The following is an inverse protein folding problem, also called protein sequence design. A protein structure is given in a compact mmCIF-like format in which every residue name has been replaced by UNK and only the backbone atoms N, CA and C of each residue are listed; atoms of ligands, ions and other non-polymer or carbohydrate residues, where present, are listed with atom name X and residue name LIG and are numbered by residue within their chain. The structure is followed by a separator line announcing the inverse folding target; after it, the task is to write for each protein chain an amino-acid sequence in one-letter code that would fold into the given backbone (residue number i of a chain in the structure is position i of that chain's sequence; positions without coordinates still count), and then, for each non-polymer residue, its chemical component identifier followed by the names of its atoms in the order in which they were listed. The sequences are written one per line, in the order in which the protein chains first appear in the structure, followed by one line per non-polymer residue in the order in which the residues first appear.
data_IF_081031877036
#
_entry.id   IF_081031877036
#
_cell.length_a   1.000
_cell.length_b   1.000
_cell.length_c   1.000
_cell.angle_alpha   90.00
_cell.angle_beta   90.00
_cell.angle_gamma   90.00
#
_symmetry.space_group_name_H-M   'P 1'
#
loop_
_entity.id
_entity.type
_entity.pdbx_description
1 polymer ?
#
# COMPACT_ATOMS: atom_id res chain seq x y z
N UNK A 1 2.68 -5.08 1.25
CA UNK A 1 3.31 -4.39 -0.22
C UNK A 1 3.16 -4.51 -1.63
N UNK A 2 3.80 -5.81 -1.87
CA UNK A 2 3.36 -6.43 -3.13
C UNK A 2 2.29 -6.00 -3.94
N UNK A 3 1.21 -5.59 -3.50
CA UNK A 3 -0.18 -5.36 -3.83
C UNK A 3 -0.44 -3.70 -4.06
N UNK A 4 0.36 -3.15 -2.89
CA UNK A 4 0.47 -1.65 -3.45
C UNK A 4 1.06 -1.04 -4.82
N UNK A 5 2.49 -1.87 -4.53
CA UNK A 5 3.28 -1.39 -5.77
C UNK A 5 2.74 -2.33 -7.62
N UNK A 6 1.78 -3.69 -6.89
CA UNK A 6 1.15 -3.43 -8.44
C UNK A 6 0.57 -2.81 -8.54
N UNK A 7 -0.34 -2.19 -7.67
CA UNK A 7 -1.38 -1.31 -7.94
C UNK A 7 -0.73 0.19 -8.30
N UNK A 8 0.08 1.20 -7.84
CA UNK A 8 1.26 1.64 -8.61
C UNK A 8 2.02 1.70 -10.11
N UNK A 9 2.22 0.48 -9.84
CA UNK A 9 3.15 0.00 -11.30
C UNK A 9 1.92 -0.06 -12.15
N UNK A 10 0.78 -0.91 -12.19
CA UNK A 10 -0.21 -0.24 -13.56
C UNK A 10 -0.78 1.02 -13.44
N UNK A 11 -0.75 2.11 -12.32
CA UNK A 11 -0.99 3.36 -12.86
C UNK A 11 -0.18 3.91 -13.68
N UNK A 12 1.38 3.41 -13.85
CA UNK A 12 2.34 3.85 -14.27
C UNK A 12 2.26 3.14 -15.58
N UNK A 13 1.84 2.27 -15.51
CA UNK A 13 1.91 1.29 -17.26
C UNK A 13 2.49 0.09 -17.33
N UNK A 14 3.18 -0.68 -15.98
CA UNK A 14 4.19 -1.56 -16.08
C UNK A 14 3.61 -2.97 -15.80
N UNK A 15 3.85 -3.51 -17.10
CA UNK A 15 3.76 -5.09 -17.18
C UNK A 15 4.33 -6.17 -16.10
N UNK A 16 4.97 -5.98 -15.77
CA UNK A 16 5.88 -6.43 -14.27
C UNK A 16 6.15 -5.90 -13.16
N UNK A 17 6.40 -6.58 -12.55
CA UNK A 17 6.92 -6.20 -11.09
C UNK A 17 8.12 -5.72 -11.42
N UNK A 18 9.23 -6.40 -11.96
CA UNK A 18 10.59 -6.03 -12.29
C UNK A 18 10.80 -4.29 -12.85
N UNK A 19 9.83 -3.90 -13.52
CA UNK A 19 10.17 -2.47 -13.83
C UNK A 19 10.20 -1.78 -13.09
N UNK A 20 10.00 -2.40 -11.70
CA UNK A 20 10.23 -0.99 -10.97
C UNK A 20 12.23 -1.22 -10.15
N UNK A 21 12.78 -1.75 -10.85
CA UNK A 21 14.10 -2.36 -10.64
C UNK A 21 14.53 -0.95 -10.98
N UNK A 22 15.27 -0.32 -9.98
CA UNK A 22 15.52 1.48 -10.65
C UNK A 22 14.57 2.63 -10.34
N UNK A 23 13.65 2.47 -10.35
CA UNK A 23 12.58 2.94 -9.98
C UNK A 23 12.12 3.11 -8.44
N UNK A 24 12.51 4.86 -8.22
CA UNK A 24 12.61 4.95 -6.93
C UNK A 24 11.35 5.00 -6.09
N UNK A 25 9.95 4.53 -6.47
CA UNK A 25 8.76 4.05 -5.99
C UNK A 25 9.24 2.52 -5.45
N UNK A 26 9.69 1.79 -5.76
CA UNK A 26 10.56 0.52 -5.14
C UNK A 26 10.65 1.30 -3.50
N UNK A 27 11.70 1.59 -3.51
CA UNK A 27 12.11 2.07 -2.23
C UNK A 27 11.60 2.89 -1.27
N UNK A 28 11.12 4.15 -1.83
CA UNK A 28 10.30 4.97 -1.14
C UNK A 28 8.54 4.58 -0.52
N UNK A 29 8.24 3.89 -1.56
CA UNK A 29 6.97 3.52 -0.95
C UNK A 29 6.70 2.09 -0.70
N UNK A 30 7.34 1.11 -1.40
CA UNK A 30 7.34 -0.44 -0.98
C UNK A 30 8.03 -0.28 0.10
N UNK A 31 9.62 -0.39 0.42
CA UNK A 31 10.71 -0.48 1.20
C UNK A 31 10.13 0.35 2.52
N UNK A 32 9.79 1.57 2.67
CA UNK A 32 9.69 2.24 3.55
C UNK A 32 8.40 1.71 4.10
N UNK A 33 6.78 1.42 3.34
CA UNK A 33 5.87 0.65 3.83
C UNK A 33 6.25 0.14 4.32
N UNK A 34 7.45 -0.79 4.48
CA UNK A 34 7.54 -2.28 5.31
C UNK A 34 8.26 -1.61 6.79
N UNK A 35 9.27 -0.81 6.31
CA UNK A 35 10.59 -0.20 7.42
C UNK A 35 9.51 0.76 8.74
N UNK A 36 8.36 1.68 8.04
CA UNK A 36 7.86 2.45 9.11
C UNK A 36 6.84 2.03 9.15
N UNK A 37 5.79 1.94 8.50
CA UNK A 37 4.16 1.44 8.87
C UNK A 37 3.99 -0.14 8.82
N UNK A 38 4.65 -1.10 8.57
CA UNK A 38 4.32 -2.17 8.85
C UNK A 38 5.63 -2.61 10.29
N UNK A 39 6.90 -2.23 10.26
CA UNK A 39 7.78 -2.12 11.34
C UNK A 39 7.66 -1.63 12.17
N UNK A 40 6.79 -0.47 12.21
CA UNK A 40 6.20 0.20 13.67
C UNK A 40 5.52 0.05 14.24
N UNK A 41 4.57 -1.00 14.44
CA UNK A 41 3.60 -1.95 14.31
C UNK A 41 4.75 -3.25 15.06
N UNK A 42 4.46 -4.07 14.01
CA UNK A 42 4.89 -5.21 13.98
C UNK A 42 6.48 -5.44 15.20
N UNK A 43 7.71 -4.85 15.07
CA UNK A 43 8.71 -4.54 15.54
C UNK A 43 8.49 -4.78 17.30
N UNK A 44 7.67 -3.47 18.05
CA UNK A 44 7.23 -3.44 19.52
C UNK A 44 6.71 -4.24 19.95
N UNK A 45 5.87 -5.06 19.17
CA UNK A 45 4.91 -6.42 19.20
C UNK A 45 5.37 -7.42 19.52
N UNK A 46 6.33 -7.94 18.93
CA UNK A 46 7.02 -9.02 19.18
C UNK A 46 8.78 -9.03 19.66
N UNK A 47 8.73 -7.83 20.23
CA UNK A 47 10.14 -7.70 20.86
C UNK A 47 10.05 -8.28 22.05
N UNK A 48 11.37 -9.19 22.81
CA UNK A 48 11.49 -9.69 23.25
C UNK A 48 11.35 -11.71 23.45
N UNK A 49 10.33 -11.90 21.77
CA UNK A 49 10.31 -13.07 21.47
C UNK A 49 11.57 -13.72 21.32
N UNK A 50 12.86 -13.42 20.94
CA UNK A 50 14.06 -13.88 20.41
C UNK A 50 14.55 -13.75 18.62
N UNK A 51 12.89 -14.06 18.13
CA UNK A 51 13.09 -13.98 16.59
C UNK A 51 13.49 -12.67 15.86
N UNK A 52 14.79 -12.94 14.97
CA UNK A 52 15.44 -12.00 14.42
C UNK A 52 14.74 -11.16 13.50
N UNK A 53 13.84 -11.42 13.04
CA UNK A 53 12.99 -10.35 12.21
C UNK A 53 12.15 -9.38 13.56
N UNK A 54 12.13 -9.72 14.27
CA UNK A 54 11.68 -8.43 15.50
C UNK A 54 13.14 -7.10 16.43
N UNK A 55 14.11 -8.30 15.93
CA UNK A 55 15.08 -6.43 15.77
C UNK A 55 15.19 -5.46 14.77
N UNK A 56 15.57 -4.32 15.06
CA UNK A 56 15.57 -3.49 14.05
C UNK A 56 16.09 -3.65 12.88
N UNK A 57 17.55 -4.48 12.54
CA UNK A 57 18.42 -4.88 11.99
C UNK A 57 17.78 -5.55 11.17
N UNK A 58 17.35 -6.80 11.89
CA UNK A 58 16.71 -8.27 11.22
C UNK A 58 15.38 -7.86 10.50
N UNK A 59 14.50 -7.04 10.78
CA UNK A 59 13.61 -6.56 10.10
C UNK A 59 13.68 -6.30 8.45
N UNK A 60 14.90 -5.10 8.96
CA UNK A 60 15.21 -4.22 7.78
C UNK A 60 15.87 -5.41 6.91
N UNK A 61 16.57 -6.25 7.49
CA UNK A 61 17.20 -7.11 6.42
C UNK A 61 16.06 -7.92 6.11
N UNK A 62 15.45 -8.32 6.61
CA UNK A 62 13.44 -9.04 6.02
C UNK A 62 13.55 -8.53 4.88
N UNK A 63 13.03 -7.30 5.48
CA UNK A 63 12.56 -6.10 4.19
C UNK A 63 13.06 -6.13 3.04
N UNK A 64 14.13 -5.90 3.03
CA UNK A 64 15.23 -5.42 1.67
C UNK A 64 14.79 -6.85 1.12
N UNK A 65 15.11 -7.92 1.60
CA UNK A 65 15.18 -9.39 1.18
C UNK A 65 13.54 -9.41 0.39
N UNK A 66 12.55 -9.40 0.68
CA UNK A 66 11.47 -9.27 0.06
C UNK A 66 11.30 -8.19 -1.07
N UNK A 67 12.17 -6.96 -0.52
CA UNK A 67 11.69 -6.25 -1.99
C UNK A 67 12.67 -6.91 -3.08
N UNK A 68 13.73 -7.01 -2.72
CA UNK A 68 14.48 -7.99 -3.85
C UNK A 68 13.84 -9.09 -4.72
N UNK A 69 12.98 -9.85 -3.74
CA UNK A 69 11.91 -10.93 -4.19
C UNK A 69 11.12 -10.18 -5.38
N UNK A 70 10.46 -9.19 -4.69
CA UNK A 70 9.20 -8.84 -5.36
C UNK A 70 9.66 -7.99 -7.07
N UNK A 71 10.81 -7.25 -7.04
CA UNK A 71 11.25 -6.81 -7.85
C UNK A 71 12.35 -7.78 -8.90
N UNK A 72 12.14 -9.23 -8.67
CA UNK A 72 13.20 -10.28 -9.63
C UNK A 72 12.46 -10.36 -10.37
N UNK A 73 13.51 -9.72 -11.57
CA UNK A 73 13.02 -9.95 -13.01
C UNK A 73 13.02 -11.50 -13.31
N UNK A 74 13.47 -12.45 -12.66
CA UNK A 74 13.14 -14.02 -12.94
C UNK A 74 12.06 -14.59 -12.63
N UNK A 75 11.45 -14.07 -11.62
CA UNK A 75 9.80 -13.95 -11.43
C UNK A 75 8.51 -14.08 -12.75
N UNK A 76 8.85 -13.33 -13.54
CA UNK A 76 8.17 -12.94 -14.48
C UNK A 76 6.88 -12.34 -14.21
N UNK A 77 6.59 -11.86 -12.93
CA UNK A 77 5.50 -11.50 -11.62
C UNK A 77 4.59 -10.41 -12.84
N UNK A 78 3.54 -10.62 -13.24
CA UNK A 78 2.67 -9.81 -13.78
C UNK A 78 1.63 -8.98 -12.75
N UNK A 79 2.27 -7.46 -13.41
CA UNK A 79 1.32 -6.87 -12.21
C UNK A 79 -0.18 -6.89 -12.30
N UNK A 80 -0.75 -7.50 -13.62
CA UNK A 80 -2.18 -8.06 -13.74
C UNK A 80 -2.31 -9.16 -12.84
N UNK A 81 -2.02 -9.65 -12.96
CA UNK A 81 -1.83 -10.73 -11.47
C UNK A 81 -1.48 -10.73 -10.22
N UNK A 82 -0.66 -9.46 -9.78
CA UNK A 82 -0.86 -9.13 -8.30
C UNK A 82 -1.75 -8.51 -7.90
N UNK A 83 -2.57 -7.67 -9.08
CA UNK A 83 -3.61 -6.81 -8.62
C UNK A 83 -4.97 -7.55 -8.66
N UNK A 84 -5.15 -8.60 -9.09
CA UNK A 84 -6.50 -9.33 -9.04
C UNK A 84 -6.98 -9.57 -7.58
N UNK A 85 -8.21 -9.49 -7.83
CA UNK A 85 -9.61 -9.50 -6.92
C UNK A 85 -8.90 -8.34 -5.74
N UNK A 86 -8.98 -7.50 -5.98
CA UNK A 86 -8.82 -6.17 -5.52
C UNK A 86 -9.73 -6.00 -4.09
N UNK A 87 -11.11 -6.28 -3.89
CA UNK A 87 -12.01 -6.51 -3.43
C UNK A 87 -11.48 -7.10 -2.39
N UNK A 88 -11.74 -8.44 -2.18
CA UNK A 88 -10.75 -9.24 -1.59
C UNK A 88 -9.98 -8.63 -0.59
N UNK A 89 -8.80 -7.89 -1.20
CA UNK A 89 -7.63 -7.49 -0.71
C UNK A 89 -7.68 -6.06 -0.16
N UNK A 90 -9.23 -5.53 -0.54
CA UNK A 90 -9.12 -4.37 0.56
C UNK A 90 -10.21 -4.86 1.83
N UNK A 91 -10.40 -6.08 1.97
CA UNK A 91 -11.39 -6.57 3.10
C UNK A 91 -10.54 -6.17 4.31
N UNK A 92 -11.39 -6.10 5.14
CA UNK A 92 -10.79 -5.36 6.65
C UNK A 92 -9.86 -6.32 7.36
N UNK A 93 -9.88 -7.21 7.36
CA UNK A 93 -8.60 -8.02 7.59
C UNK A 93 -7.92 -8.17 6.98
N UNK A 94 -7.88 -8.52 5.50
CA UNK A 94 -6.73 -8.32 4.91
C UNK A 94 -5.57 -7.59 4.84
N UNK A 95 -4.69 -7.82 4.17
CA UNK A 95 -3.38 -7.38 4.35
C UNK A 95 -3.06 -5.67 3.84
N UNK A 96 -3.90 -5.33 3.04
CA UNK A 96 -3.97 -3.95 3.22
C UNK A 96 -4.44 -3.33 4.31
N UNK A 97 -5.98 -3.63 4.35
CA UNK A 97 -6.91 -2.22 5.44
C UNK A 97 -5.94 -3.18 6.84
N UNK A 98 -5.84 -4.39 7.41
CA UNK A 98 -5.82 -5.40 8.36
C UNK A 98 -4.15 -4.48 8.71
N UNK A 99 -3.49 -4.30 7.95
CA UNK A 99 -2.20 -3.26 8.20
C UNK A 99 -2.05 -2.36 8.12
N UNK A 100 -3.04 -1.32 7.96
CA UNK A 100 -3.26 0.21 8.03
C UNK A 100 -3.99 0.27 9.89
N UNK A 101 -4.75 -0.48 10.06
CA UNK A 101 -5.54 -0.56 10.63
C UNK A 101 -4.24 -0.74 12.29
N UNK A 102 -3.21 -1.67 12.27
CA UNK A 102 -2.72 -2.21 13.02
C UNK A 102 -1.54 -0.80 13.13
N UNK A 103 -1.04 -0.27 12.22
CA UNK A 103 -0.51 0.84 12.24
C UNK A 103 -0.51 1.86 12.79
N UNK A 104 -2.52 2.15 12.26
CA UNK A 104 -2.83 2.95 13.34
C UNK A 104 -2.96 2.89 15.09
N UNK A 105 -3.48 2.06 15.12
CA UNK A 105 -3.43 1.23 16.74
C UNK A 105 -2.18 1.11 17.45
N UNK A 106 -0.91 1.65 16.58
CA UNK A 106 0.35 1.74 16.94
C UNK A 106 0.70 3.38 17.11
N UNK A 107 0.08 4.04 16.48
CA UNK A 107 0.19 5.65 16.46
C UNK A 107 1.48 5.88 15.13
N UNK A 108 1.23 5.16 14.29
CA UNK A 108 1.63 5.40 12.82
C UNK A 108 0.68 4.90 11.89
N UNK A 109 0.86 6.50 11.46
CA UNK A 109 -0.45 6.87 10.36
C UNK A 109 0.13 6.16 8.99
N UNK A 110 -0.10 5.22 8.40
CA UNK A 110 -0.27 4.27 7.21
C UNK A 110 -0.14 4.90 6.00
N UNK A 111 0.40 6.07 5.37
CA UNK A 111 0.42 6.93 4.48
C UNK A 111 0.17 6.04 2.74
N UNK A 112 1.50 5.13 3.44
CA UNK A 112 2.05 4.04 1.63
C UNK A 112 0.97 2.89 1.93
N UNK A 113 0.75 2.78 2.12
CA UNK A 113 -0.67 2.10 2.55
C UNK A 113 -2.07 2.20 2.19
N UNK A 114 -1.97 3.78 2.24
CA UNK A 114 -3.26 4.56 1.69
C UNK A 114 -2.93 4.99 0.88
N UNK A 115 -1.97 5.30 -0.15
CA UNK A 115 -1.99 5.17 -1.33
C UNK A 115 -2.07 4.12 -2.17
N UNK A 116 -1.69 2.34 -1.86
CA UNK A 116 -1.58 1.64 -2.11
C UNK A 116 -3.42 1.23 -1.69
N UNK A 117 -4.08 1.08 -1.31
CA UNK A 117 -5.56 1.15 -1.35
C UNK A 117 -6.06 2.25 -2.26
N UNK A 118 -6.07 3.24 -2.01
CA UNK A 118 -6.85 4.59 -3.23
C UNK A 118 -6.09 4.05 -4.69
N UNK A 119 -5.42 3.81 -4.82
CA UNK A 119 -4.66 3.55 -5.83
C UNK A 119 -5.80 2.19 -7.02
N UNK A 120 -5.78 1.11 -5.51
CA UNK A 120 -6.77 0.35 -5.83
C UNK A 120 -8.18 0.43 -5.93
N UNK A 121 -8.77 1.59 -5.52
CA UNK A 121 -10.06 2.45 -5.66
C UNK A 121 -10.21 2.78 -7.15
N UNK A 122 -8.75 3.65 -7.31
CA UNK A 122 -8.99 4.23 -9.11
C UNK A 122 -8.80 3.27 -9.71
N UNK A 123 -8.51 1.96 -9.56
CA UNK A 123 -8.26 1.12 -10.83
C UNK A 123 -9.37 0.18 -10.80
N UNK A 124 -10.51 0.31 -10.09
CA UNK A 124 -11.57 -0.39 -9.79
C UNK A 124 -12.55 0.41 -10.52
N UNK A 125 -12.46 1.94 -10.07
CA UNK A 125 -13.18 2.73 -11.08
C UNK A 125 -12.92 3.15 -12.42
N UNK A 126 -11.80 2.99 -12.75
CA UNK A 126 -11.38 3.15 -14.59
C UNK A 126 -12.04 1.47 -15.11
N UNK A 127 -12.19 0.51 -14.21
CA UNK A 127 -12.48 -0.88 -15.01
C UNK A 127 -14.49 -0.48 -14.66
N UNK A 128 -14.64 -0.10 -14.13
CA UNK A 128 -16.23 0.07 -13.99
C UNK A 128 -16.70 1.74 -13.48
N UNK A 129 -17.05 2.57 -14.44
CA UNK A 129 -17.24 3.92 -14.20
C UNK A 129 -18.29 4.24 -13.60
N UNK A 130 -19.38 3.03 -14.28
CA UNK A 130 -20.68 3.12 -13.21
C UNK A 130 -20.90 2.63 -11.97
N UNK A 131 -20.00 2.03 -11.45
CA UNK A 131 -19.82 2.00 -9.71
C UNK A 131 -19.28 2.75 -9.20
N UNK A 132 -19.66 3.22 -8.13
CA UNK A 132 -19.15 4.24 -7.23
C UNK A 132 -18.21 3.27 -6.43
N UNK A 133 -17.17 3.75 -6.49
CA UNK A 133 -16.00 2.90 -5.87
C UNK A 133 -15.48 4.10 -4.59
N UNK A 134 -15.62 4.36 -3.93
CA UNK A 134 -15.87 5.55 -2.66
C UNK A 134 -15.38 5.30 -1.32
N UNK A 135 -15.65 5.52 -0.34
CA UNK A 135 -15.57 5.62 1.14
C UNK A 135 -17.30 4.59 1.84
N UNK A 136 -17.72 5.29 1.24
CA UNK A 136 -19.29 4.50 1.26
C UNK A 136 -19.15 3.02 0.52
N UNK A 137 -18.59 2.58 -0.29
CA UNK A 137 -18.42 1.10 -0.83
C UNK A 137 -17.47 0.66 -0.52
N UNK A 138 -16.23 1.35 0.32
CA UNK A 138 -15.62 0.53 1.64
C UNK A 138 -16.59 -0.01 2.98
N UNK A 139 -17.14 1.30 3.39
CA UNK A 139 -17.58 0.79 4.00
C UNK A 139 -18.61 -0.44 4.18
N UNK A 140 -19.47 -0.63 3.13
CA UNK A 140 -20.43 -1.47 2.82
C UNK A 140 -19.51 -2.77 2.35
N UNK A 141 -18.26 -2.77 1.73
CA UNK A 141 -17.34 -3.99 1.69
C UNK A 141 -16.72 -4.83 3.36
N UNK A 142 -16.60 -3.73 4.26
CA UNK A 142 -16.34 -3.99 5.77
C UNK A 142 -17.37 -4.46 6.58
N UNK A 143 -18.37 -4.35 6.18
CA UNK A 143 -19.65 -4.24 7.42
C UNK A 143 -19.49 -4.59 8.13
N UNK A 144 -20.41 -5.05 9.31
CA UNK A 144 -20.32 -5.08 10.66
C UNK A 144 -18.96 -5.66 11.35
N UNK A 145 -18.27 -6.16 10.45
CA UNK A 145 -16.61 -6.76 10.77
C UNK A 145 -15.85 -5.21 11.74
N UNK A 146 -16.12 -4.32 10.72
CA UNK A 146 -15.44 -2.88 11.59
C UNK A 146 -16.29 -1.90 12.45
N UNK A 147 -15.09 -1.42 13.00
CA UNK A 147 -15.24 -0.55 14.25
C UNK A 147 -15.19 0.63 13.63
N UNK A 148 -16.47 1.41 14.05
CA UNK A 148 -16.84 2.65 13.64
C UNK A 148 -15.48 3.88 13.49
N UNK A 149 -15.06 4.01 14.57
CA UNK A 149 -13.92 4.73 14.66
C UNK A 149 -12.94 4.46 13.75
N UNK A 150 -12.35 3.00 14.31
CA UNK A 150 -10.74 2.65 13.62
C UNK A 150 -11.52 2.13 11.23
N UNK A 151 -12.89 2.41 11.26
CA UNK A 151 -13.25 2.77 9.63
C UNK A 151 -13.02 4.26 9.48
N UNK A 152 -13.01 5.07 10.53
CA UNK A 152 -13.21 6.75 9.71
C UNK A 152 -12.04 6.99 9.79
N UNK A 153 -11.02 6.40 10.50
CA UNK A 153 -9.91 6.65 10.67
C UNK A 153 -8.78 6.00 9.43
N UNK A 154 -8.94 5.14 9.09
CA UNK A 154 -8.98 4.20 7.70
C UNK A 154 -9.32 4.63 6.96
N UNK A 155 -10.67 5.31 6.33
CA UNK A 155 -11.42 6.16 5.28
C UNK A 155 -10.70 7.21 5.22
N UNK A 156 -10.34 8.18 6.35
CA UNK A 156 -9.58 9.61 6.51
C UNK A 156 -8.07 9.58 5.66
N UNK A 157 -7.82 8.58 6.03
CA UNK A 157 -6.19 7.75 5.62
C UNK A 157 -6.39 7.72 3.94
N UNK A 158 -7.78 6.95 3.15
CA UNK A 158 -7.80 6.52 2.02
C UNK A 158 -7.92 7.51 1.16
N UNK A 159 -8.38 8.52 1.47
CA UNK A 159 -9.35 9.97 0.99
C UNK A 159 -8.02 10.88 0.55
N UNK A 160 -7.56 11.16 1.72
CA UNK A 160 -5.98 12.19 1.85
C UNK A 160 -5.46 11.27 0.54
N UNK A 161 -4.75 9.65 0.55
CA UNK A 161 -4.21 9.18 -0.46
C UNK A 161 -4.77 9.32 -2.33
N UNK A 162 -6.16 9.24 -2.34
CA UNK A 162 -6.81 9.35 -3.06
C UNK A 162 -6.68 10.91 -3.58
N UNK A 163 -6.46 11.71 -2.84
CA UNK A 163 -6.91 13.36 -3.31
C UNK A 163 -5.39 13.28 -4.15
N UNK A 164 -4.11 13.00 -3.80
CA UNK A 164 -3.07 12.56 -4.63
C UNK A 164 -3.09 12.21 -5.45
N UNK A 165 -3.63 10.95 -6.03
CA UNK A 165 -3.57 10.40 -7.05
C UNK A 165 -4.71 10.86 -7.97
N UNK A 166 -5.24 11.47 -7.59
CA UNK A 166 -6.47 12.05 -8.49
C UNK A 166 -5.46 13.22 -9.28
N UNK A 167 -4.57 14.34 -8.92
CA UNK A 167 -3.91 14.79 -9.50
C UNK A 167 -2.69 14.50 -9.90
N UNK A 168 -2.28 13.44 -9.94
CA UNK A 168 -0.79 12.55 -10.07
C UNK A 168 -1.18 12.65 -11.53
N UNK A 169 -0.53 12.66 -12.45
CA UNK A 169 0.16 12.05 -13.69
C UNK A 169 1.77 11.38 -14.05
N UNK A 170 1.54 10.13 -13.87
CA UNK A 170 2.78 9.53 -14.26
C UNK A 170 3.67 9.85 -15.38
N UNK A 171 2.65 9.92 -16.71
CA UNK A 171 3.62 10.87 -17.88
C UNK A 171 4.51 12.19 -17.31
N UNK A 172 3.82 13.08 -16.26
CA UNK A 172 4.82 13.90 -16.23
C UNK A 172 5.55 13.87 -14.97
N UNK A 173 5.07 13.25 -13.76
CA UNK A 173 5.62 12.83 -12.56
C UNK A 173 5.81 11.69 -12.65
N UNK A 174 7.06 10.70 -13.48
CA UNK A 174 6.51 9.75 -13.27
C UNK A 174 7.65 8.79 -11.59
N UNK A 175 7.78 9.53 -10.03
CA UNK A 175 7.58 9.01 -9.05
C UNK A 175 6.44 9.62 -8.57
N UNK A 176 5.84 8.78 -8.44
CA UNK A 176 4.38 8.66 -6.88
C UNK A 176 5.08 9.67 -5.43
N UNK A 177 5.87 8.73 -5.40
CA UNK A 177 6.69 9.63 -4.25
C UNK A 177 6.36 10.75 -4.29
N UNK A 178 7.80 11.16 -5.02
CA UNK A 178 8.20 12.59 -5.47
C UNK A 178 7.63 13.99 -5.44
N UNK A 179 5.75 13.50 -6.57
CA UNK A 179 4.67 14.14 -6.62
C UNK A 179 4.40 14.14 -5.32
N UNK A 180 3.81 12.97 -4.60
CA UNK A 180 2.85 13.50 -3.24
C UNK A 180 3.83 14.36 -1.74
N UNK A 181 4.87 14.10 -1.84
CA UNK A 181 5.97 15.01 -1.27
C UNK A 181 5.82 16.26 -1.43
N UNK A 182 5.81 16.79 -2.71
CA UNK A 182 5.38 18.43 -3.12
C UNK A 182 4.33 19.00 -2.83
N UNK A 183 3.28 18.13 -2.99
CA UNK A 183 1.90 18.21 -2.27
C UNK A 183 1.51 18.12 -1.36
N UNK A 184 2.31 18.03 -0.27
CA UNK A 184 2.85 18.14 0.82
C UNK A 184 1.51 16.81 1.78
N UNK A 185 2.01 15.57 0.99
CA UNK A 185 1.55 14.55 1.85
C UNK A 185 2.24 13.83 2.55
N UNK A 186 3.23 14.10 2.79
CA UNK A 186 4.60 13.38 3.90
C UNK A 186 4.71 14.79 4.88
#
# INVERSE_FOLDING_TARGET
VHFLLGCVGKLKGYTYMSEFTGDPDADLLGLDALILETGGWFRPRYRGTGESVASDDGFRTWAVQLMRRIVNPYLFDRVDRIIRDPERKLAWNDRIIGTMRRALAAGVVPKRYALGAAAALLLLRRAAPDVPRNASWLAGLWGDAADPGEREDVITCIEAAGEVLQAWDPSVHPSLHAFARRAGYW
#
